data_IF_073037786170
#
_entry.id   IF_073037786170
#
_cell.length_a   1.000
_cell.length_b   1.000
_cell.length_c   1.000
_cell.angle_alpha   90.00
_cell.angle_beta   90.00
_cell.angle_gamma   90.00
#
_symmetry.space_group_name_H-M   'P 1'
#
loop_
_entity.id
_entity.type
_entity.pdbx_description
1 polymer ?
#
# COMPACT_ATOMS: atom_id res chain seq x y z
N UNK A 1 -7.71 14.13 3.01
CA UNK A 1 -5.67 14.19 3.41
C UNK A 1 -5.57 12.64 2.71
N UNK A 2 -4.42 12.72 1.73
CA UNK A 2 -3.71 11.75 1.32
C UNK A 2 -2.94 10.96 1.96
N UNK A 3 -3.04 8.88 2.36
CA UNK A 3 -1.97 8.49 3.05
C UNK A 3 -1.96 7.68 2.24
N UNK A 4 -0.62 6.72 2.66
CA UNK A 4 0.26 5.58 2.54
C UNK A 4 -0.48 4.41 2.48
N UNK A 5 -0.97 3.58 1.45
CA UNK A 5 -1.51 2.50 2.12
C UNK A 5 -0.49 1.32 1.49
N UNK A 6 -0.59 0.03 2.10
CA UNK A 6 0.26 -0.47 1.82
C UNK A 6 -0.36 -2.29 1.47
N UNK A 7 -0.34 -2.96 0.59
CA UNK A 7 -0.65 -4.44 0.26
C UNK A 7 0.02 -5.10 1.50
N UNK A 8 -0.73 -5.86 2.12
CA UNK A 8 0.16 -6.92 3.29
C UNK A 8 0.70 -8.46 2.86
N UNK A 9 0.08 -8.23 1.27
CA UNK A 9 0.46 -9.56 0.77
C UNK A 9 1.62 -9.37 -0.03
N UNK A 10 1.74 -8.75 -0.90
CA UNK A 10 2.76 -8.27 -1.66
C UNK A 10 3.79 -7.38 -1.40
N UNK A 11 3.47 -6.02 -0.61
CA UNK A 11 4.01 -4.89 0.01
C UNK A 11 3.79 -3.88 -1.44
N UNK A 12 3.23 -3.83 -2.43
CA UNK A 12 2.77 -2.58 -3.12
C UNK A 12 2.22 -1.48 -2.10
N UNK A 13 2.98 -0.36 -2.69
CA UNK A 13 2.40 0.71 -2.02
C UNK A 13 1.73 1.96 -3.01
N UNK A 14 0.15 2.43 -2.26
CA UNK A 14 -0.92 3.36 -3.13
C UNK A 14 -0.79 4.35 -2.19
N UNK A 15 -0.54 5.53 -2.93
CA UNK A 15 -0.69 7.09 -2.61
C UNK A 15 -2.22 7.34 -2.99
N UNK A 16 -3.05 7.26 -2.33
CA UNK A 16 -4.72 8.17 -2.34
C UNK A 16 -4.88 8.36 -1.29
N UNK A 17 -6.39 8.75 -1.16
CA UNK A 17 -7.32 8.59 -0.21
C UNK A 17 -8.07 7.46 0.47
N UNK A 18 -7.80 6.44 -0.16
CA UNK A 18 -8.16 5.21 0.55
C UNK A 18 -7.16 3.99 -0.51
N UNK A 19 -7.11 2.89 0.08
CA UNK A 19 -6.04 1.88 -0.99
C UNK A 19 -7.17 1.12 -1.77
N UNK A 20 -7.06 0.43 -2.58
CA UNK A 20 -7.90 -0.15 -3.66
C UNK A 20 -8.38 -1.36 -3.37
N UNK A 21 -9.75 -1.84 -3.24
CA UNK A 21 -10.21 -2.82 -3.65
C UNK A 21 -9.87 -4.21 -3.45
N UNK A 22 -9.05 -3.95 -5.34
CA UNK A 22 -8.04 -5.22 -5.26
C UNK A 22 -6.62 -4.75 -5.49
N UNK A 23 -5.66 -5.53 -5.23
CA UNK A 23 -4.02 -4.94 -5.31
C UNK A 23 -3.53 -5.57 -6.69
N UNK A 24 -3.49 -4.41 -7.57
CA UNK A 24 -3.39 -4.24 -9.07
C UNK A 24 -1.92 -5.64 -8.78
N UNK A 25 -0.93 -5.60 -8.13
CA UNK A 25 0.18 -6.45 -8.16
C UNK A 25 0.20 -7.62 -7.76
N UNK A 26 -0.96 -8.42 -7.01
CA UNK A 26 -0.85 -9.33 -6.62
C UNK A 26 -2.56 -9.92 -6.78
N UNK A 27 -3.49 -9.25 -6.85
CA UNK A 27 -5.15 -9.72 -7.31
C UNK A 27 -5.79 -9.56 -6.38
N UNK A 28 -4.68 -9.91 -5.12
CA UNK A 28 -5.81 -9.88 -3.44
C UNK A 28 -6.52 -8.83 -3.23
N UNK A 29 -8.03 -9.35 -2.73
CA UNK A 29 -9.30 -7.95 -2.13
C UNK A 29 -8.61 -7.75 -1.15
N UNK A 30 -9.20 -6.31 -0.95
CA UNK A 30 -9.24 -5.87 0.83
C UNK A 30 -7.81 -5.69 1.44
N UNK A 31 -6.81 -5.71 0.67
CA UNK A 31 -5.41 -6.60 1.32
C UNK A 31 -4.67 -5.18 1.61
N UNK A 32 -5.26 -3.86 1.53
CA UNK A 32 -4.14 -2.94 1.70
C UNK A 32 -4.64 -2.42 3.44
N UNK A 33 -3.54 -1.59 3.70
CA UNK A 33 -3.75 -1.03 5.10
C UNK A 33 -2.86 0.25 4.90
N UNK A 34 -3.50 1.36 5.80
CA UNK A 34 -2.66 2.40 6.16
C UNK A 34 -1.37 2.27 6.77
N UNK A 35 -0.40 3.12 5.94
CA UNK A 35 0.84 2.64 6.38
C UNK A 35 1.65 4.34 6.53
N UNK A 36 2.48 4.33 7.28
CA UNK A 36 3.08 5.37 7.43
C UNK A 36 4.54 6.00 6.44
N UNK A 37 4.76 7.14 5.74
CA UNK A 37 5.87 7.74 5.19
C UNK A 37 7.04 6.61 4.89
N UNK A 38 7.42 6.84 6.75
CA UNK A 38 8.91 6.11 7.12
C UNK A 38 8.71 4.60 6.19
N UNK A 39 7.98 3.90 6.61
CA UNK A 39 7.68 2.26 6.52
C UNK A 39 7.54 2.09 4.89
N UNK A 40 6.44 3.31 4.12
CA UNK A 40 6.86 3.18 3.13
C UNK A 40 8.17 2.86 2.15
N UNK A 41 8.95 3.84 2.79
CA UNK A 41 10.48 4.48 1.91
C UNK A 41 11.35 3.15 2.39
N UNK A 42 10.99 2.10 3.45
CA UNK A 42 11.97 1.18 3.72
C UNK A 42 11.67 -0.08 3.22
N UNK A 43 10.51 0.09 2.57
CA UNK A 43 9.66 -1.05 1.77
C UNK A 43 10.41 -0.86 -0.08
N UNK A 44 10.69 0.70 -0.54
CA UNK A 44 11.25 0.91 -1.73
C UNK A 44 13.08 0.76 -1.56
N UNK A 45 13.94 0.35 -0.91
CA UNK A 45 14.83 -0.09 -1.19
C UNK A 45 16.26 1.00 -1.45
N UNK A 46 15.55 2.36 -0.54
CA UNK A 46 16.68 3.58 -0.54
C UNK A 46 17.36 3.85 0.77
#
# INVERSE_FOLDING_TARGET
MKKFWKCKICGDIHYGNAGPEVCPTCGVKNAYVETSKPEAKKSMGI
#
